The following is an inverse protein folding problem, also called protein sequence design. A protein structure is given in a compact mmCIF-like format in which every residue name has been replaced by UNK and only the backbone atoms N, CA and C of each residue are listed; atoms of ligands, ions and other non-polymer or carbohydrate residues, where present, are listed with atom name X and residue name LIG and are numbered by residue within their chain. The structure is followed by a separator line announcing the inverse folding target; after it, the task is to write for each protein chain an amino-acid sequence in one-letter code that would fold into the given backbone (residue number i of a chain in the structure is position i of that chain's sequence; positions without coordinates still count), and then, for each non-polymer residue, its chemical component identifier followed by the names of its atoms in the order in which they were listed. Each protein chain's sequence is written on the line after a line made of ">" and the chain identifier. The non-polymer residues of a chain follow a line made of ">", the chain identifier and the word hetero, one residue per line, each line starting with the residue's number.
data_IF_005778260951
#
_entry.id   IF_005778260951
#
_cell.length_a   1.000
_cell.length_b   1.000
_cell.length_c   1.000
_cell.angle_alpha   90.00
_cell.angle_beta   90.00
_cell.angle_gamma   90.00
#
_symmetry.space_group_name_H-M   'P 1'
#
loop_
_entity.id
_entity.type
_entity.pdbx_description
1 polymer ?
#
# COMPACT_ATOMS: atom_id res chain seq x y z
N UNK A 1 1.47 -5.27 -17.25
CA UNK A 1 2.89 -5.51 -17.40
C UNK A 1 3.60 -5.61 -17.83
N UNK A 2 4.50 -5.05 -19.36
CA UNK A 2 5.29 -6.01 -19.74
C UNK A 2 6.58 -6.89 -19.23
N UNK A 3 6.58 -8.20 -19.10
CA UNK A 3 7.33 -9.06 -18.43
C UNK A 3 8.70 -9.50 -19.46
N UNK A 4 8.22 -9.16 -20.59
CA UNK A 4 9.21 -9.64 -22.03
C UNK A 4 8.70 -9.75 -23.11
N UNK A 5 9.27 -9.19 -24.10
CA UNK A 5 8.86 -8.83 -25.58
C UNK A 5 7.44 -9.96 -26.18
N UNK A 6 7.17 -11.07 -25.56
CA UNK A 6 6.12 -12.08 -25.67
C UNK A 6 5.39 -11.84 -24.89
N UNK A 7 5.48 -11.87 -23.09
CA UNK A 7 4.41 -11.92 -22.31
C UNK A 7 4.13 -10.64 -21.32
N UNK A 8 3.27 -11.08 -20.92
CA UNK A 8 2.46 -9.63 -20.07
C UNK A 8 1.98 -10.38 -19.02
N UNK A 9 1.94 -9.54 -18.03
CA UNK A 9 1.80 -9.84 -16.60
C UNK A 9 -0.24 -8.87 -16.87
N UNK A 10 -0.94 -9.17 -15.98
CA UNK A 10 -1.93 -8.69 -16.07
C UNK A 10 -2.60 -9.09 -14.52
N UNK A 11 -2.52 -7.47 -13.90
CA UNK A 11 -3.10 -7.77 -12.51
C UNK A 11 -4.88 -7.07 -12.51
N UNK A 12 -5.37 -7.89 -12.02
CA UNK A 12 -6.74 -7.75 -11.94
C UNK A 12 -7.78 -7.84 -10.51
N UNK A 13 -8.18 -6.87 -9.89
CA UNK A 13 -9.12 -6.68 -8.58
C UNK A 13 -10.16 -6.84 -8.71
N UNK A 14 -10.92 -7.86 -8.03
CA UNK A 14 -12.30 -7.82 -8.10
C UNK A 14 -12.96 -8.18 -6.64
N UNK A 15 -14.37 -7.33 -6.21
CA UNK A 15 -15.00 -7.85 -5.52
C UNK A 15 -15.38 -9.46 -5.04
N UNK A 16 -14.67 -9.91 -3.98
CA UNK A 16 -15.40 -11.11 -3.83
C UNK A 16 -16.44 -11.80 -3.86
N UNK A 17 -16.66 -12.31 -4.92
CA UNK A 17 -17.91 -13.19 -5.40
C UNK A 17 -17.93 -14.44 -4.75
N UNK A 18 -19.21 -14.85 -4.39
CA UNK A 18 -19.17 -16.40 -4.21
C UNK A 18 -19.13 -17.26 -5.36
N UNK A 19 -19.11 -17.19 -6.08
CA UNK A 19 -18.95 -18.03 -7.38
C UNK A 19 -17.64 -18.44 -8.25
N UNK A 20 -17.19 -19.56 -8.43
CA UNK A 20 -16.38 -20.55 -9.00
C UNK A 20 -16.40 -19.62 -10.86
N UNK A 21 -16.79 -19.09 -10.96
CA UNK A 21 -16.91 -18.30 -12.49
C UNK A 21 -15.83 -17.47 -13.11
N UNK A 22 -14.97 -17.09 -12.23
CA UNK A 22 -13.66 -15.93 -12.33
C UNK A 22 -13.00 -15.86 -13.26
N UNK A 23 -12.59 -17.26 -13.33
CA UNK A 23 -11.34 -17.06 -14.83
C UNK A 23 -11.87 -17.02 -16.27
N UNK A 24 -12.90 -17.46 -16.37
CA UNK A 24 -13.93 -17.42 -17.58
C UNK A 24 -14.07 -15.66 -17.34
N UNK A 25 -14.55 -14.78 -16.57
CA UNK A 25 -14.48 -13.53 -16.65
C UNK A 25 -13.65 -12.93 -16.56
N UNK A 26 -12.36 -13.06 -16.57
CA UNK A 26 -11.23 -12.56 -16.53
C UNK A 26 -10.53 -12.55 -18.08
N UNK A 27 -10.78 -13.75 -18.66
CA UNK A 27 -10.64 -14.01 -19.96
C UNK A 27 -11.21 -13.08 -20.56
N UNK A 28 -12.74 -13.23 -20.18
CA UNK A 28 -13.76 -12.23 -21.25
C UNK A 28 -13.66 -10.95 -21.15
N UNK A 29 -12.43 -10.21 -20.02
CA UNK A 29 -12.49 -9.05 -19.74
C UNK A 29 -11.26 -8.35 -20.27
N UNK A 30 -10.34 -9.34 -20.36
CA UNK A 30 -9.00 -9.65 -21.05
C UNK A 30 -9.14 -9.07 -22.78
N UNK A 31 -10.19 -10.31 -23.13
CA UNK A 31 -10.40 -9.85 -24.35
C UNK A 31 -10.96 -8.72 -24.85
N UNK A 32 -11.99 -8.27 -24.29
CA UNK A 32 -12.63 -7.45 -24.48
C UNK A 32 -11.77 -5.80 -24.23
N UNK A 33 -11.12 -6.05 -23.68
CA UNK A 33 -9.70 -4.47 -23.41
C UNK A 33 -8.49 -4.73 -24.38
N UNK A 34 -8.22 -5.77 -24.50
CA UNK A 34 -7.36 -6.00 -25.46
C UNK A 34 -7.31 -6.06 -26.71
N UNK A 35 -7.43 -4.87 -27.46
CA UNK A 35 -7.40 -4.76 -28.68
C UNK A 35 -6.19 -5.02 -30.03
N UNK A 36 -5.36 -4.85 -29.29
CA UNK A 36 -3.83 -4.65 -29.70
C UNK A 36 -3.09 -6.15 -29.76
N UNK A 37 -3.37 -6.92 -29.19
CA UNK A 37 -2.35 -8.27 -29.07
C UNK A 37 -3.20 -9.52 -28.91
N UNK A 38 -2.77 -10.39 -30.10
CA UNK A 38 -3.47 -11.90 -30.38
C UNK A 38 -2.47 -12.83 -29.19
N UNK A 39 -3.81 -13.21 -27.98
CA UNK A 39 -3.47 -13.73 -27.19
C UNK A 39 -3.21 -16.02 -27.33
N UNK A 40 -1.90 -16.27 -27.26
CA UNK A 40 -2.00 -17.27 -27.58
C UNK A 40 -2.16 -18.64 -26.58
N UNK A 41 -1.37 -18.30 -25.47
CA UNK A 41 -1.79 -19.01 -24.32
C UNK A 41 -2.18 -18.07 -22.98
N UNK A 42 -2.83 -18.62 -21.58
CA UNK A 42 -2.48 -18.18 -20.46
C UNK A 42 -1.94 -18.74 -19.49
N UNK A 43 -1.16 -18.52 -18.44
CA UNK A 43 -0.84 -18.91 -17.58
C UNK A 43 -1.50 -19.42 -16.23
N UNK A 44 -0.89 -20.05 -15.54
CA UNK A 44 -2.26 -20.25 -14.24
C UNK A 44 -2.79 -19.10 -13.46
N UNK A 45 -3.59 -18.58 -12.95
CA UNK A 45 -4.36 -17.68 -12.40
C UNK A 45 -3.96 -17.40 -11.19
N UNK A 46 -2.67 -16.77 -10.16
CA UNK A 46 -2.77 -16.55 -9.22
C UNK A 46 -3.68 -16.26 -8.21
N UNK A 47 -4.14 -16.37 -7.06
CA UNK A 47 -5.86 -15.61 -6.57
C UNK A 47 -4.95 -15.55 -5.22
N UNK A 48 -5.24 -13.88 -5.26
CA UNK A 48 -4.49 -13.46 -3.86
C UNK A 48 -5.71 -12.81 -2.97
N UNK A 49 -6.18 -12.69 -1.71
CA UNK A 49 -6.71 -11.89 -1.13
C UNK A 49 -6.07 -11.05 -0.57
N UNK A 50 -6.78 -9.65 -0.87
CA UNK A 50 -6.94 -8.24 -0.31
C UNK A 50 -7.23 -8.17 1.12
N UNK A 51 -6.73 -8.58 2.19
CA UNK A 51 -6.56 -8.09 3.52
C UNK A 51 -5.64 -6.93 3.95
N UNK A 52 -6.09 -6.10 4.59
CA UNK A 52 -5.15 -5.12 5.76
C UNK A 52 -4.89 -5.26 6.53
N UNK A 53 -3.34 -6.01 7.08
CA UNK A 53 -3.54 -6.05 8.85
C UNK A 53 -1.86 -5.36 9.13
N UNK A 54 -2.24 -4.68 10.38
CA UNK A 54 -1.34 -4.01 11.04
C UNK A 54 -0.81 -5.22 12.62
N UNK A 55 0.83 -5.00 12.52
CA UNK A 55 1.01 -5.77 13.41
C UNK A 55 0.88 -5.21 14.90
N UNK A 56 0.77 -5.58 16.10
CA UNK A 56 0.76 -4.60 17.09
C UNK A 56 2.27 -4.67 17.61
N UNK A 57 3.09 -6.07 16.93
CA UNK A 57 4.42 -5.70 18.33
C UNK A 57 5.24 -6.27 17.12
N UNK A 58 6.21 -5.34 16.57
CA UNK A 58 7.15 -5.23 15.67
C UNK A 58 8.36 -6.42 15.85
N UNK A 59 8.25 -6.52 16.77
CA UNK A 59 9.53 -7.94 17.25
C UNK A 59 9.36 -8.49 18.54
N UNK A 60 9.98 -10.08 18.19
CA UNK A 60 9.77 -10.56 18.98
C UNK A 60 11.21 -11.23 19.37
N UNK A 61 11.55 -10.85 21.10
CA UNK A 61 13.20 -11.03 21.45
C UNK A 61 14.26 -10.30 20.26
N UNK A 62 15.17 -10.91 19.48
CA UNK A 62 15.96 -10.94 18.38
C UNK A 62 15.50 -10.68 16.92
N UNK A 63 14.03 -11.37 16.71
CA UNK A 63 13.70 -11.38 15.63
C UNK A 63 12.82 -9.99 15.28
N UNK A 64 12.98 -9.12 14.34
CA UNK A 64 11.95 -8.12 13.66
C UNK A 64 11.19 -9.05 12.62
N UNK A 65 9.95 -8.31 12.60
CA UNK A 65 8.87 -8.73 11.40
C UNK A 65 9.23 -7.01 10.67
N UNK A 66 9.13 -7.22 9.21
CA UNK A 66 9.61 -5.83 8.73
C UNK A 66 8.87 -5.75 7.28
N UNK A 67 8.66 -4.97 6.47
CA UNK A 67 7.55 -4.82 5.45
C UNK A 67 6.38 -5.45 5.16
N UNK A 68 6.02 -5.84 4.30
CA UNK A 68 4.27 -6.35 4.53
C UNK A 68 4.19 -7.43 5.43
N UNK A 69 5.20 -7.85 6.44
CA UNK A 69 4.81 -8.37 7.88
C UNK A 69 4.29 -7.56 8.82
N UNK A 70 4.28 -6.12 8.65
CA UNK A 70 4.26 -4.98 9.58
C UNK A 70 3.53 -4.72 9.23
N UNK A 71 2.83 -4.19 7.69
CA UNK A 71 1.83 -3.31 7.21
C UNK A 71 1.68 -4.05 6.20
N UNK A 72 0.63 -4.77 5.87
CA UNK A 72 -0.39 -4.99 4.93
C UNK A 72 -1.35 -4.24 4.54
N UNK A 73 -1.24 -2.87 3.62
CA UNK A 73 -2.17 -2.12 3.55
C UNK A 73 -2.94 -2.70 2.18
N UNK A 74 -3.99 -1.84 1.82
CA UNK A 74 -4.47 -1.63 0.39
C UNK A 74 -4.02 -1.67 -0.37
N UNK A 75 -3.77 -2.52 -1.93
CA UNK A 75 -2.85 -1.81 -2.55
C UNK A 75 -3.33 -0.82 -3.39
N UNK A 76 -4.14 0.41 -2.65
CA UNK A 76 -4.15 2.35 -3.22
C UNK A 76 -2.60 2.47 -3.78
N UNK A 77 -2.42 2.77 -4.98
CA UNK A 77 -1.40 3.66 -5.48
C UNK A 77 0.02 3.36 -5.28
N UNK A 78 0.19 1.98 -5.26
CA UNK A 78 1.98 0.90 -4.61
C UNK A 78 1.76 1.47 -2.94
N UNK A 79 1.33 2.34 -2.41
CA UNK A 79 1.77 3.21 -1.29
C UNK A 79 2.49 2.02 0.45
N UNK A 80 2.17 0.52 0.28
CA UNK A 80 3.12 -0.41 0.64
C UNK A 80 4.38 -0.31 0.57
N UNK A 81 5.17 -0.14 -0.59
CA UNK A 81 6.46 -0.51 -0.84
C UNK A 81 6.99 0.94 -0.35
N UNK A 82 6.46 2.45 -0.29
CA UNK A 82 7.00 3.70 0.01
C UNK A 82 6.75 3.40 1.22
N UNK A 83 5.43 2.34 2.54
CA UNK A 83 6.26 2.96 3.92
C UNK A 83 7.42 1.61 4.10
N UNK A 84 7.53 0.44 3.40
CA UNK A 84 8.84 -0.13 3.56
C UNK A 84 9.78 0.37 3.31
N UNK A 85 9.99 1.16 2.78
CA UNK A 85 11.74 2.08 2.00
C UNK A 85 11.52 3.14 3.28
N UNK A 86 10.68 3.82 3.73
CA UNK A 86 10.61 4.70 5.16
C UNK A 86 10.73 4.14 6.19
N UNK A 87 10.30 2.59 6.37
CA UNK A 87 10.47 2.20 7.82
C UNK A 87 12.28 1.44 7.27
N UNK A 88 13.01 1.10 6.50
CA UNK A 88 14.42 0.90 6.01
C UNK A 88 15.06 2.06 6.76
N UNK A 89 14.80 3.36 6.17
CA UNK A 89 15.22 4.61 6.65
C UNK A 89 15.63 4.71 8.19
N UNK A 90 14.07 4.59 8.70
CA UNK A 90 14.39 4.80 10.05
C UNK A 90 15.44 3.79 10.59
N UNK A 91 15.18 2.21 10.60
CA UNK A 91 15.73 1.49 11.23
C UNK A 91 17.53 1.42 11.10
N UNK A 92 17.90 1.85 9.53
CA UNK A 92 19.39 2.62 8.88
C UNK A 92 20.09 3.46 10.01
N UNK A 93 18.86 4.80 10.07
CA UNK A 93 19.59 5.75 10.91
C UNK A 93 19.87 4.86 12.19
N UNK A 94 18.73 4.75 12.86
CA UNK A 94 19.19 3.78 14.51
C UNK A 94 20.35 2.79 14.81
N UNK A 95 20.39 2.08 12.95
CA UNK A 95 21.75 0.91 13.51
C UNK A 95 23.24 2.67 13.20
N UNK A 96 23.31 3.20 12.43
CA UNK A 96 24.52 4.08 11.87
C UNK A 96 24.42 5.02 13.44
N UNK A 97 23.66 5.29 14.26
CA UNK A 97 23.76 5.88 14.89
C UNK A 97 24.58 5.28 16.51
N UNK A 98 23.83 3.83 16.43
CA UNK A 98 24.35 2.91 17.52
C UNK A 98 26.03 2.30 17.08
N UNK A 99 26.57 2.36 16.20
CA UNK A 99 27.90 2.06 15.44
C UNK A 99 28.47 3.20 15.74
N UNK A 100 28.60 4.35 15.13
CA UNK A 100 29.23 5.78 15.39
C UNK A 100 29.53 5.75 16.97
N UNK A 101 28.39 5.44 17.88
CA UNK A 101 28.26 5.64 19.08
C UNK A 101 29.30 4.61 20.05
N UNK A 102 29.75 3.43 19.29
CA UNK A 102 30.36 2.37 19.98
C UNK A 102 29.66 1.51 20.47
N UNK A 103 28.21 1.46 20.12
CA UNK A 103 27.38 0.80 21.42
C UNK A 103 27.08 -0.59 20.34
N UNK A 104 26.31 -1.57 21.27
CA UNK A 104 26.27 -3.08 20.36
C UNK A 104 24.83 -3.05 20.02
N UNK A 105 24.45 -3.65 18.76
CA UNK A 105 23.85 -3.89 18.30
C UNK A 105 22.71 -4.50 19.14
N UNK A 106 21.62 -4.39 19.85
CA UNK A 106 21.57 -5.42 20.79
C UNK A 106 19.45 -5.37 20.34
N UNK A 107 18.56 -5.38 21.31
CA UNK A 107 17.23 -5.47 21.34
C UNK A 107 16.68 -4.02 21.23
N UNK A 108 17.08 -3.25 22.00
CA UNK A 108 17.25 -2.03 21.91
C UNK A 108 16.78 -1.18 20.66
N UNK A 109 17.74 -1.87 19.78
CA UNK A 109 17.32 -0.75 18.33
C UNK A 109 15.72 -1.71 17.91
N UNK A 110 15.33 -2.64 18.24
CA UNK A 110 13.81 -3.31 17.47
C UNK A 110 12.81 -2.17 18.85
N UNK A 111 13.28 -1.73 19.26
CA UNK A 111 12.19 -1.64 20.71
C UNK A 111 12.30 0.24 20.11
N UNK A 112 13.35 0.74 19.68
CA UNK A 112 13.69 1.75 19.35
C UNK A 112 12.67 2.12 17.36
N UNK A 113 13.16 1.29 16.90
CA UNK A 113 12.21 0.98 15.86
C UNK A 113 11.08 0.89 15.63
N UNK A 114 10.56 0.20 16.39
CA UNK A 114 9.01 -0.05 16.87
C UNK A 114 8.54 1.58 17.25
N UNK A 115 8.78 2.00 18.53
CA UNK A 115 8.73 3.34 18.75
C UNK A 115 8.65 4.29 17.79
N UNK A 116 9.59 4.51 17.26
CA UNK A 116 9.70 5.81 15.83
C UNK A 116 8.64 5.39 14.54
N UNK A 117 8.53 4.27 14.35
CA UNK A 117 7.56 3.73 13.07
C UNK A 117 6.29 3.38 12.89
N UNK A 118 5.88 2.69 14.61
CA UNK A 118 4.27 2.05 14.36
C UNK A 118 3.01 3.00 14.87
N UNK A 119 3.28 4.54 15.19
CA UNK A 119 2.36 5.31 15.58
C UNK A 119 2.03 5.86 13.96
N UNK A 120 2.94 6.36 12.99
CA UNK A 120 3.07 6.78 11.89
C UNK A 120 2.66 5.38 10.97
N UNK A 121 2.85 4.64 11.11
CA UNK A 121 2.59 3.27 10.10
C UNK A 121 1.27 3.14 10.07
N UNK A 122 0.41 3.27 11.81
CA UNK A 122 -0.80 2.86 12.12
C UNK A 122 -1.55 4.12 11.56
N UNK A 123 -1.40 5.27 11.86
CA UNK A 123 -2.39 6.47 10.84
C UNK A 123 -2.13 6.72 9.28
N UNK A 124 -1.06 5.68 9.05
CA UNK A 124 -1.09 6.26 7.61
C UNK A 124 -2.02 5.11 6.26
N UNK A 125 -1.67 3.44 7.32
CA UNK A 125 -2.37 2.87 6.56
C UNK A 125 -4.28 2.68 6.96
N UNK A 126 -4.58 3.43 7.98
CA UNK A 126 -5.95 3.99 8.53
C UNK A 126 -6.28 5.04 7.58
N UNK A 127 -5.59 5.97 7.22
CA UNK A 127 -6.07 7.29 6.01
C UNK A 127 -6.27 6.19 5.18
N UNK A 128 -5.34 5.64 4.32
CA UNK A 128 -5.12 4.59 3.25
C UNK A 128 -6.98 3.83 3.10
N UNK A 129 -7.27 3.23 4.48
CA UNK A 129 -8.31 2.45 4.50
C UNK A 129 -9.81 3.21 4.51
N UNK A 130 -9.50 4.80 5.14
CA UNK A 130 -10.53 5.60 5.13
C UNK A 130 -10.76 6.16 4.17
N UNK A 131 -9.85 6.46 2.71
CA UNK A 131 -10.14 6.60 2.03
C UNK A 131 -10.74 5.45 0.66
N UNK A 132 -10.04 4.17 0.95
CA UNK A 132 -11.02 3.28 0.29
C UNK A 132 -11.91 2.97 0.59
N UNK A 133 -12.67 3.20 2.36
CA UNK A 133 -14.19 2.98 2.51
C UNK A 133 -15.26 4.49 2.03
N UNK A 134 -14.45 5.63 2.14
CA UNK A 134 -15.28 6.53 1.82
C UNK A 134 -15.77 6.48 -0.11
N UNK A 135 -14.69 5.83 -0.84
CA UNK A 135 -15.16 5.62 -2.34
C UNK A 135 -16.05 4.96 -2.27
N UNK A 136 -15.76 3.74 -1.39
CA UNK A 136 -16.70 2.50 -1.39
C UNK A 136 -18.52 2.71 -1.23
N UNK A 137 -18.27 4.01 -0.02
CA UNK A 137 -19.33 4.26 0.46
C UNK A 137 -20.52 5.46 -0.90
N UNK A 138 -19.57 6.61 -1.07
CA UNK A 138 -19.79 7.30 -2.17
C UNK A 138 -20.33 6.53 -3.27
N UNK A 139 -20.05 5.56 -4.03
CA UNK A 139 -20.26 4.64 -5.02
C UNK A 139 -21.62 4.03 -3.88
N UNK A 140 -22.22 3.97 -3.57
CA UNK A 140 -23.45 3.11 -2.92
C UNK A 140 -24.20 4.09 -2.53
N UNK A 141 -23.96 5.14 -2.43
CA UNK A 141 -25.08 6.07 -2.59
C UNK A 141 -25.74 6.92 -3.89
N UNK A 142 -24.69 6.23 -4.81
CA UNK A 142 -24.78 7.23 -5.79
C UNK A 142 -24.70 8.76 -6.20
N UNK A 143 -24.39 9.25 -5.28
CA UNK A 143 -23.88 10.78 -4.37
C UNK A 143 -22.51 11.27 -5.03
N UNK A 144 -22.69 12.56 -5.79
CA UNK A 144 -21.99 13.38 -6.39
C UNK A 144 -20.99 13.58 -5.38
N UNK A 145 -20.86 13.28 -3.96
CA UNK A 145 -20.45 14.16 -3.35
C UNK A 145 -19.25 14.00 -2.60
N UNK A 146 -18.09 13.12 -3.42
CA UNK A 146 -17.01 12.75 -3.60
C UNK A 146 -16.23 14.27 -4.66
N UNK A 147 -17.13 14.23 -5.97
CA UNK A 147 -17.06 15.16 -6.64
C UNK A 147 -16.56 16.93 -6.13
N UNK A 148 -18.02 16.86 -5.58
CA UNK A 148 -18.22 18.10 -4.76
C UNK A 148 -17.09 18.55 -3.71
N UNK A 149 -16.28 17.35 -2.90
CA UNK A 149 -15.36 17.18 -2.03
C UNK A 149 -13.89 17.64 -2.61
N UNK A 150 -13.98 16.84 -3.97
CA UNK A 150 -12.50 17.28 -4.25
C UNK A 150 -12.94 18.78 -5.16
N UNK A 151 -13.89 18.89 -5.84
CA UNK A 151 -14.10 20.47 -6.06
C UNK A 151 -13.30 21.56 -4.96
N UNK A 152 -13.64 21.04 -3.87
CA UNK A 152 -13.45 22.27 -2.59
C UNK A 152 -11.72 21.82 -2.52
N UNK A 153 -11.81 20.69 -2.56
CA UNK A 153 -9.98 20.73 -1.78
C UNK A 153 -8.93 21.31 -3.15
N UNK A 154 -9.72 21.26 -4.46
CA UNK A 154 -9.11 21.86 -5.83
C UNK A 154 -8.54 23.34 -5.68
N UNK A 155 -9.50 24.06 -5.54
CA UNK A 155 -9.73 25.24 -5.16
C UNK A 155 -9.00 25.65 -3.59
N UNK A 156 -8.97 24.76 -2.81
CA UNK A 156 -8.12 25.38 -1.47
C UNK A 156 -6.50 25.58 -1.93
N UNK A 157 -6.33 26.51 -1.83
CA UNK A 157 -4.64 26.10 -2.11
C UNK A 157 -3.70 25.31 -0.87
N UNK A 158 -4.27 26.43 0.44
CA UNK A 158 -3.21 25.50 1.11
C UNK A 158 -3.36 23.78 1.69
N UNK A 159 -4.67 23.50 1.13
CA UNK A 159 -4.92 22.16 1.36
C UNK A 159 -4.17 21.05 0.67
N UNK A 160 -4.19 21.71 -0.73
CA UNK A 160 -3.54 21.33 -2.03
C UNK A 160 -2.06 20.78 -1.77
N UNK A 161 -1.45 22.27 -0.91
CA UNK A 161 0.17 22.18 -0.97
C UNK A 161 0.07 21.50 0.29
N UNK A 162 -0.68 21.38 1.51
CA UNK A 162 -0.68 20.11 2.53
C UNK A 162 -0.73 18.38 1.90
N UNK A 163 -1.48 18.42 1.18
CA UNK A 163 -1.79 17.19 0.69
C UNK A 163 -0.68 16.19 -0.49
N UNK A 164 -0.17 17.45 -0.90
CA UNK A 164 0.85 17.24 -2.03
C UNK A 164 2.40 16.97 -1.04
N UNK A 165 2.31 17.94 0.13
CA UNK A 165 3.60 17.94 1.16
C UNK A 165 3.58 16.46 1.67
N UNK A 166 2.24 15.84 2.26
CA UNK A 166 1.70 14.49 2.99
C UNK A 166 2.10 13.38 1.81
N UNK A 167 1.46 13.44 0.53
CA UNK A 167 1.99 12.65 -0.48
C UNK A 167 3.58 12.37 -0.75
N UNK A 168 4.45 13.50 -0.58
CA UNK A 168 5.70 13.15 -1.09
C UNK A 168 6.37 12.78 0.26
N UNK A 169 6.22 13.52 1.47
CA UNK A 169 7.39 13.50 2.69
C UNK A 169 6.54 12.25 3.56
N UNK A 170 5.30 12.01 3.71
CA UNK A 170 4.85 11.44 4.47
C UNK A 170 4.38 12.41 5.63
N UNK A 171 4.33 11.69 6.92
CA UNK A 171 3.85 12.61 8.31
C UNK A 171 5.65 12.66 8.57
N UNK A 172 6.74 12.33 8.71
CA UNK A 172 8.17 12.84 8.28
C UNK A 172 8.39 14.08 7.93
N UNK A 173 8.35 14.88 8.75
CA UNK A 173 9.31 16.63 8.28
C UNK A 173 10.50 15.69 9.41
N UNK A 174 11.60 15.55 8.49
CA UNK A 174 12.91 15.82 8.78
C UNK A 174 13.74 16.86 7.58
#
# INVERSE_FOLDING_TARGET
>A
MPCSSKETSVVFSVLKQKNNTLENEILELINKYNKKYSIKSFSKIGKFDLKGSLLKNYYYKNILCFGDNIHKIHPLAGQGLNMTIRDIKVLSELIDKKIDLGLSLDQSILKEFENKTKHYNYLYANSINFIHEFFKLDNKLNNNFSNKMFYFLENNFYFKKYSIKFADNGLLNY
#
